data_IF_733409755757
#
_entry.id   IF_733409755757
#
_cell.length_a   1.000
_cell.length_b   1.000
_cell.length_c   1.000
_cell.angle_alpha   90.00
_cell.angle_beta   90.00
_cell.angle_gamma   90.00
#
_symmetry.space_group_name_H-M   'P 1'
#
loop_
_entity.id
_entity.type
_entity.pdbx_description
1 polymer ?
#
# COMPACT_ATOMS: atom_id res chain seq x y z
N UNK A 1 25.99 5.15 4.89
CA UNK A 1 25.95 5.19 6.32
C UNK A 1 25.21 4.16 6.82
N UNK A 2 24.78 3.15 6.77
CA UNK A 2 23.12 2.98 7.17
C UNK A 2 22.70 2.57 7.95
N UNK A 3 21.52 3.91 8.59
CA UNK A 3 20.91 4.39 9.37
C UNK A 3 20.06 3.46 9.93
N UNK A 4 20.48 2.45 11.48
CA UNK A 4 20.01 1.21 11.94
C UNK A 4 18.57 2.50 12.72
N UNK A 5 17.00 2.01 12.86
CA UNK A 5 15.79 2.10 13.30
C UNK A 5 15.46 1.48 14.13
N UNK A 6 15.12 1.43 15.52
CA UNK A 6 14.27 0.57 16.49
C UNK A 6 12.95 0.47 15.84
N UNK A 7 12.69 -0.56 15.84
CA UNK A 7 10.98 -0.85 15.41
C UNK A 7 10.02 -0.28 16.19
N UNK A 8 10.45 -0.25 17.64
CA UNK A 8 9.82 -0.01 18.69
C UNK A 8 8.89 1.31 18.28
N UNK A 9 10.20 2.21 17.77
CA UNK A 9 9.37 3.21 17.73
C UNK A 9 8.57 4.33 16.39
N UNK A 10 8.43 3.30 15.24
CA UNK A 10 8.01 2.77 14.26
C UNK A 10 6.74 2.27 14.48
N UNK A 11 6.16 1.35 15.32
CA UNK A 11 5.52 0.55 16.02
C UNK A 11 3.84 1.49 15.96
N UNK A 12 4.10 2.60 16.81
CA UNK A 12 2.67 3.33 16.87
C UNK A 12 2.19 3.74 15.07
N UNK A 13 2.65 3.84 14.37
CA UNK A 13 2.58 4.53 13.26
C UNK A 13 2.07 3.15 12.72
N UNK A 14 1.78 2.01 12.51
CA UNK A 14 2.11 0.49 11.87
C UNK A 14 1.33 -0.46 12.35
N UNK A 15 0.61 -0.06 13.34
CA UNK A 15 0.03 -1.56 14.41
C UNK A 15 -1.67 -0.89 14.29
N UNK A 16 -2.59 -1.29 14.21
CA UNK A 16 -4.16 -1.27 14.34
C UNK A 16 -4.66 -0.79 15.56
N UNK A 17 -5.00 0.45 16.23
CA UNK A 17 -5.56 0.35 17.26
C UNK A 17 -6.79 -0.40 18.05
N UNK A 18 -7.52 -1.12 16.96
CA UNK A 18 -8.50 -2.35 17.43
C UNK A 18 -7.88 -3.48 18.14
N UNK A 19 -6.97 -3.82 17.26
CA UNK A 19 -6.13 -5.67 17.39
C UNK A 19 -5.46 -5.32 18.17
N UNK A 20 -4.31 -4.04 18.17
CA UNK A 20 -2.88 -4.03 18.70
C UNK A 20 -2.24 -4.31 17.88
N UNK A 21 -2.11 -5.44 16.69
CA UNK A 21 -1.29 -6.23 15.62
C UNK A 21 -0.91 -4.91 14.84
N UNK A 22 -0.28 -5.22 13.62
CA UNK A 22 0.06 -5.05 12.56
C UNK A 22 -0.92 -4.51 11.54
N UNK A 23 -0.82 -3.97 10.94
CA UNK A 23 -1.52 -3.71 10.07
C UNK A 23 -1.65 -4.57 8.83
N UNK A 24 -2.87 -5.93 8.83
CA UNK A 24 -3.13 -6.71 7.69
C UNK A 24 -4.80 -5.84 6.60
N UNK A 25 -4.37 -6.07 5.58
CA UNK A 25 -4.98 -5.22 4.54
C UNK A 25 -5.57 -4.16 4.81
N UNK A 26 -4.25 -2.97 5.02
CA UNK A 26 -4.71 -1.49 5.91
C UNK A 26 -5.47 -1.29 5.33
N UNK A 27 -6.46 -0.27 5.76
CA UNK A 27 -7.45 -0.21 5.52
C UNK A 27 -7.87 1.59 5.86
N UNK A 28 -7.75 2.16 5.20
CA UNK A 28 -8.01 3.86 5.48
C UNK A 28 -9.48 4.55 5.28
N UNK A 29 -10.01 5.18 6.70
CA UNK A 29 -10.94 5.98 6.30
C UNK A 29 -10.82 7.24 5.90
N UNK A 30 -11.27 7.57 4.74
CA UNK A 30 -11.07 8.44 4.10
C UNK A 30 -11.30 9.77 4.12
N UNK A 31 -12.10 10.31 4.86
CA UNK A 31 -12.55 11.62 5.62
C UNK A 31 -11.08 11.89 6.60
N UNK A 32 -10.94 10.91 7.82
CA UNK A 32 -9.96 11.34 8.67
C UNK A 32 -8.48 10.77 8.68
N UNK A 33 -8.46 9.88 7.67
CA UNK A 33 -7.36 9.34 7.09
C UNK A 33 -6.70 8.28 8.44
N UNK A 34 -7.45 7.81 9.17
CA UNK A 34 -7.03 7.14 9.87
C UNK A 34 -6.78 5.48 9.50
N UNK A 35 -5.89 4.60 9.54
CA UNK A 35 -5.74 3.27 9.10
C UNK A 35 -6.18 2.37 10.19
N UNK A 36 -6.63 1.22 9.75
CA UNK A 36 -6.99 0.08 10.54
C UNK A 36 -6.49 -1.33 9.53
N UNK A 37 -6.75 -2.63 10.52
CA UNK A 37 -6.92 -3.85 9.37
C UNK A 37 -8.13 -3.53 8.67
N UNK A 38 -8.54 -4.35 7.65
CA UNK A 38 -9.65 -4.40 6.91
C UNK A 38 -10.65 -4.96 7.87
N UNK A 39 -10.30 -6.26 8.08
CA UNK A 39 -11.21 -7.41 9.00
C UNK A 39 -11.86 -6.60 10.33
N UNK A 40 -11.02 -5.51 10.91
CA UNK A 40 -11.25 -5.15 12.18
C UNK A 40 -12.09 -3.97 12.30
N UNK A 41 -12.20 -2.93 10.99
CA UNK A 41 -12.74 -2.23 10.37
C UNK A 41 -14.00 -2.23 10.01
N UNK A 42 -13.99 -3.25 9.03
CA UNK A 42 -15.36 -3.81 8.55
C UNK A 42 -16.28 -4.23 9.63
N UNK A 43 -15.13 -4.84 10.83
CA UNK A 43 -16.01 -5.79 11.57
C UNK A 43 -16.86 -4.58 12.95
N UNK A 44 -16.06 -3.62 12.67
CA UNK A 44 -16.54 -2.09 13.90
C UNK A 44 -17.71 -1.82 13.23
N UNK A 45 -17.53 -1.27 12.00
CA UNK A 45 -18.89 -0.70 10.97
C UNK A 45 -19.88 -1.55 10.76
N UNK A 46 -19.90 -2.87 11.09
CA UNK A 46 -21.41 -3.39 11.07
C UNK A 46 -22.04 -3.13 12.86
N UNK A 47 -21.46 -2.67 13.49
CA UNK A 47 -22.06 -2.17 14.72
C UNK A 47 -21.95 -0.52 14.94
N UNK A 48 -21.19 0.14 14.74
CA UNK A 48 -20.58 1.68 14.81
C UNK A 48 -20.18 2.23 13.45
N UNK A 49 -21.52 3.33 13.05
CA UNK A 49 -20.58 4.31 12.30
C UNK A 49 -19.63 5.47 12.13
N UNK A 50 -18.85 5.29 13.07
CA UNK A 50 -17.57 6.02 13.77
C UNK A 50 -16.14 5.64 13.47
N UNK A 51 -15.47 6.22 13.51
CA UNK A 51 -14.09 6.29 13.33
C UNK A 51 -13.63 5.73 14.88
N UNK A 52 -12.84 4.51 14.88
CA UNK A 52 -12.49 3.71 16.16
C UNK A 52 -11.24 5.02 16.68
N UNK A 53 -10.59 5.78 16.04
CA UNK A 53 -9.48 6.25 16.56
C UNK A 53 -10.34 8.24 17.12
N UNK A 54 -10.97 8.53 15.92
CA UNK A 54 -11.86 9.74 16.61
C UNK A 54 -12.77 10.48 16.59
N UNK A 55 -13.55 9.22 16.56
CA UNK A 55 -15.27 9.48 17.13
C UNK A 55 -16.20 9.85 15.98
N UNK A 56 -15.68 10.65 14.75
CA UNK A 56 -16.62 11.04 13.82
C UNK A 56 -16.84 10.08 12.91
N UNK A 57 -18.38 10.89 12.41
CA UNK A 57 -19.55 9.65 11.95
C UNK A 57 -18.12 9.49 10.15
N UNK A 58 -18.23 8.21 10.26
CA UNK A 58 -17.77 8.06 8.32
C UNK A 58 -18.84 8.17 7.75
N UNK A 59 -19.85 8.04 7.70
CA UNK A 59 -21.18 8.14 6.52
C UNK A 59 -22.27 7.51 7.56
N UNK A 60 -23.77 8.41 7.04
CA UNK A 60 -25.01 7.92 8.23
C UNK A 60 -25.26 6.33 7.52
N UNK A 61 -25.08 5.46 6.49
CA UNK A 61 -26.08 5.24 5.69
C UNK A 61 -24.58 3.50 5.31
N UNK A 62 -23.90 4.02 4.56
CA UNK A 62 -23.14 3.43 3.69
C UNK A 62 -21.62 3.75 4.09
N UNK A 63 -21.04 3.36 5.93
CA UNK A 63 -19.99 4.02 5.85
C UNK A 63 -18.63 2.92 5.12
N UNK A 64 -18.91 2.04 4.67
CA UNK A 64 -18.13 0.76 3.77
C UNK A 64 -17.96 1.11 2.64
N UNK A 65 -18.26 2.93 1.76
CA UNK A 65 -18.19 3.06 0.72
C UNK A 65 -17.13 4.20 1.19
N UNK A 66 -16.75 4.37 2.23
CA UNK A 66 -15.30 5.87 2.85
C UNK A 66 -14.78 5.15 3.36
N UNK A 67 -14.47 4.13 2.98
CA UNK A 67 -12.88 3.46 3.72
C UNK A 67 -12.41 2.63 2.19
N UNK A 68 -11.26 2.76 2.18
CA UNK A 68 -10.27 2.49 0.86
C UNK A 68 -8.98 1.32 1.64
N UNK A 69 -8.37 0.47 0.69
CA UNK A 69 -7.26 0.02 0.80
C UNK A 69 -6.73 0.83 0.68
N UNK A 70 -5.84 1.02 1.71
CA UNK A 70 -4.39 1.56 1.43
C UNK A 70 -3.15 0.58 1.19
N UNK A 71 -2.72 0.48 -0.44
CA UNK A 71 -1.44 -0.01 -0.63
C UNK A 71 -0.28 0.03 -0.49
N UNK A 72 -0.23 1.99 -0.40
CA UNK A 72 1.00 2.22 0.05
C UNK A 72 1.19 2.40 1.36
N UNK A 73 0.04 1.86 2.30
CA UNK A 73 0.46 1.73 3.81
C UNK A 73 0.84 0.69 4.44
N UNK A 74 0.08 -0.46 3.61
CA UNK A 74 0.27 -2.40 3.81
C UNK A 74 1.80 -2.31 3.02
N UNK A 75 2.44 -1.72 1.89
CA UNK A 75 3.57 -1.91 1.48
C UNK A 75 4.51 -1.71 2.75
N UNK A 76 4.55 -0.51 3.15
CA UNK A 76 5.55 -0.15 4.11
C UNK A 76 5.66 -0.83 5.05
N UNK A 77 4.45 -1.51 6.04
CA UNK A 77 4.26 -2.48 6.84
C UNK A 77 5.11 -3.57 6.87
N UNK A 78 4.99 -3.95 5.31
CA UNK A 78 5.43 -5.11 5.46
C UNK A 78 6.91 -4.96 4.85
N UNK A 79 7.52 -3.73 4.27
CA UNK A 79 8.62 -3.53 3.64
C UNK A 79 9.45 -3.39 5.24
N UNK A 80 8.95 -2.94 6.20
CA UNK A 80 9.66 -2.77 7.33
C UNK A 80 9.72 -3.34 8.78
N UNK A 81 8.62 -4.50 8.86
CA UNK A 81 8.62 -5.24 9.25
C UNK A 81 9.19 -6.81 8.95
N UNK A 82 10.12 -7.32 9.29
CA UNK A 82 10.74 -8.44 9.36
C UNK A 82 9.31 -9.78 8.72
N UNK A 83 9.32 -10.65 8.02
CA UNK A 83 8.56 -11.96 7.69
C UNK A 83 7.36 -11.83 7.92
N UNK A 84 6.39 -10.00 7.85
CA UNK A 84 5.32 -10.15 8.35
C UNK A 84 4.09 -10.57 7.21
N UNK A 85 4.58 -10.46 6.34
CA UNK A 85 3.73 -10.69 5.11
C UNK A 85 3.74 -12.54 4.67
N UNK A 86 4.91 -13.37 5.02
CA UNK A 86 5.16 -14.50 4.83
C UNK A 86 4.59 -15.30 6.10
N UNK A 87 4.25 -14.24 7.25
CA UNK A 87 3.52 -15.37 8.37
C UNK A 87 2.57 -15.07 8.15
N UNK A 88 1.73 -13.91 7.16
CA UNK A 88 0.34 -13.61 7.19
C UNK A 88 -0.29 -14.59 6.31
N UNK A 89 0.86 -14.83 4.80
CA UNK A 89 0.54 -15.99 3.93
C UNK A 89 0.30 -17.26 4.71
N UNK A 90 1.53 -17.48 5.93
CA UNK A 90 1.31 -18.87 6.08
C UNK A 90 0.04 -19.21 6.85
N UNK A 91 0.29 -18.50 7.85
CA UNK A 91 -1.49 -18.41 8.93
C UNK A 91 -2.66 -18.44 8.46
N UNK A 92 -2.84 -18.14 6.69
CA UNK A 92 -3.68 -17.98 6.00
C UNK A 92 -4.11 -19.20 5.32
N UNK A 93 -2.96 -19.89 4.72
CA UNK A 93 -2.85 -20.98 4.09
C UNK A 93 -3.39 -22.42 4.87
N UNK A 94 -2.88 -22.15 6.53
CA UNK A 94 -2.96 -23.38 7.50
C UNK A 94 -4.45 -23.38 8.04
N UNK A 95 -4.85 -21.88 8.06
CA UNK A 95 -6.72 -22.28 8.41
C UNK A 95 -7.41 -22.56 7.32
N UNK A 96 -6.74 -22.69 5.69
CA UNK A 96 -7.60 -23.22 4.99
C UNK A 96 -7.50 -25.03 4.75
N UNK A 97 -6.23 -25.07 4.91
CA UNK A 97 -5.20 -26.55 5.42
C UNK A 97 -6.39 -27.45 5.85
N UNK A 98 -6.29 -27.08 7.60
CA UNK A 98 -6.80 -27.31 8.71
C UNK A 98 -8.39 -27.85 8.09
N UNK A 99 -8.84 -26.88 7.31
CA UNK A 99 -9.94 -26.91 7.54
C UNK A 99 -10.96 -28.50 6.04
N UNK A 100 -9.56 -28.26 5.76
CA UNK A 100 -9.41 -29.10 4.05
C UNK A 100 -10.17 -28.77 2.80
N UNK A 101 -10.35 -27.45 2.64
CA UNK A 101 -10.71 -26.53 1.78
C UNK A 101 -9.37 -25.77 1.07
N UNK A 102 -9.48 -25.79 -0.52
CA UNK A 102 -8.49 -25.36 -1.42
C UNK A 102 -8.28 -23.81 -0.63
N UNK A 103 -7.33 -23.01 -0.65
CA UNK A 103 -7.06 -21.77 -0.54
C UNK A 103 -7.44 -21.31 -1.82
N UNK A 104 -8.25 -19.82 -1.84
CA UNK A 104 -8.77 -18.87 -3.05
C UNK A 104 -7.53 -18.25 -3.36
N UNK A 105 -6.30 -18.22 -3.02
CA UNK A 105 -5.34 -17.57 -3.53
C UNK A 105 -4.28 -18.65 -4.20
N UNK A 106 -4.39 -19.89 -3.90
CA UNK A 106 -4.35 -21.35 -5.01
C UNK A 106 -4.71 -21.77 -6.33
N UNK A 107 -6.35 -21.18 -6.21
CA UNK A 107 -7.14 -21.66 -7.47
C UNK A 107 -6.91 -20.94 -8.62
N UNK A 108 -6.58 -21.51 -10.00
CA UNK A 108 -6.34 -20.92 -10.69
C UNK A 108 -7.63 -19.84 -10.79
N UNK A 109 -7.13 -18.22 -10.98
CA UNK A 109 -8.20 -17.39 -11.75
C UNK A 109 -8.69 -18.20 -13.13
N UNK A 110 -9.25 -17.62 -13.53
CA UNK A 110 -10.27 -17.32 -14.34
C UNK A 110 -9.25 -15.70 -14.94
N UNK A 111 -8.22 -16.02 -15.62
CA UNK A 111 -7.29 -15.04 -16.06
C UNK A 111 -8.01 -14.02 -17.36
N UNK A 112 -9.36 -14.87 -17.83
CA UNK A 112 -9.81 -14.00 -18.93
C UNK A 112 -10.69 -12.26 -18.77
N UNK A 113 -11.08 -12.51 -17.34
CA UNK A 113 -11.84 -11.93 -16.95
C UNK A 113 -11.69 -10.83 -16.16
N UNK A 114 -10.08 -11.09 -15.51
CA UNK A 114 -9.55 -10.08 -14.17
C UNK A 114 -8.14 -9.85 -15.58
N UNK A 115 -7.71 -10.55 -16.09
CA UNK A 115 -6.91 -9.67 -17.48
C UNK A 115 -7.30 -8.52 -18.21
N UNK A 116 -9.02 -8.89 -18.34
CA UNK A 116 -9.45 -7.66 -19.46
C UNK A 116 -10.04 -6.18 -18.38
N UNK A 117 -10.26 -6.34 -17.01
CA UNK A 117 -10.30 -5.72 -16.59
C UNK A 117 -8.53 -5.12 -15.85
N UNK A 118 -7.76 -5.72 -15.35
CA UNK A 118 -6.44 -5.16 -15.35
C UNK A 118 -5.88 -4.64 -16.38
N UNK A 119 -6.41 -4.80 -17.87
CA UNK A 119 -5.56 -4.28 -19.26
C UNK A 119 -6.43 -3.01 -19.21
N UNK A 120 -7.33 -3.24 -19.18
CA UNK A 120 -8.62 -1.93 -19.55
C UNK A 120 -8.24 -0.77 -18.51
N UNK A 121 -7.88 -1.45 -16.96
CA UNK A 121 -7.17 -0.63 -15.81
C UNK A 121 -5.97 0.13 -16.18
N UNK A 122 -4.67 -0.93 -16.65
CA UNK A 122 -3.40 -0.93 -16.60
C UNK A 122 -3.33 0.31 -17.60
N UNK A 123 -3.82 0.19 -19.17
CA UNK A 123 -4.21 1.15 -19.91
C UNK A 123 -4.16 2.42 -19.24
N UNK A 124 -5.17 3.10 -18.60
CA UNK A 124 -5.80 4.48 -18.38
C UNK A 124 -5.43 4.99 -16.76
N UNK A 125 -4.52 3.74 -15.96
CA UNK A 125 -4.00 3.86 -14.60
C UNK A 125 -2.73 4.20 -14.63
N UNK A 126 -2.03 4.96 -16.45
CA UNK A 126 -0.97 5.01 -16.38
C UNK A 126 0.58 4.71 -15.62
N UNK A 127 0.40 3.46 -15.14
CA UNK A 127 1.47 2.56 -14.49
C UNK A 127 1.71 3.12 -12.83
N UNK A 128 0.36 3.67 -12.35
CA UNK A 128 0.63 3.84 -10.61
C UNK A 128 0.30 3.24 -9.91
N UNK A 129 -0.38 1.97 -10.15
CA UNK A 129 -0.36 0.48 -9.65
C UNK A 129 1.27 0.15 -9.99
N UNK A 130 2.54 -0.20 -10.53
CA UNK A 130 3.30 -0.66 -10.49
C UNK A 130 4.29 -0.06 -9.62
N UNK A 131 5.69 -1.35 -9.35
CA UNK A 131 6.26 -1.01 -8.05
C UNK A 131 6.57 0.31 -8.04
N UNK A 132 6.45 1.12 -7.22
CA UNK A 132 7.30 2.19 -7.40
C UNK A 132 8.67 2.29 -7.08
N UNK A 133 9.70 3.42 -7.23
CA UNK A 133 11.30 3.37 -7.17
C UNK A 133 11.29 4.63 -7.56
N UNK A 134 12.57 4.95 -6.08
CA UNK A 134 12.98 6.65 -6.23
C UNK A 134 14.11 6.83 -7.04
N UNK A 135 14.59 7.16 -7.59
CA UNK A 135 15.73 7.87 -8.51
C UNK A 135 16.12 9.24 -8.07
N UNK A 136 17.51 8.98 -8.09
CA UNK A 136 18.62 9.99 -7.78
C UNK A 136 19.12 10.38 -8.78
N UNK A 137 18.83 11.67 -9.31
CA UNK A 137 19.40 12.22 -10.30
C UNK A 137 21.15 13.08 -9.79
N UNK A 138 21.91 12.78 -9.91
CA UNK A 138 23.48 13.14 -9.90
C UNK A 138 23.78 13.95 -10.81
N UNK A 139 24.35 14.89 -11.06
CA UNK A 139 25.27 15.73 -12.09
C UNK A 139 26.77 14.75 -11.80
N UNK A 140 27.28 14.49 -12.65
CA UNK A 140 29.09 14.09 -12.34
C UNK A 140 29.61 15.35 -13.43
N UNK A 141 29.12 15.98 -13.76
CA UNK A 141 29.98 17.09 -14.37
C UNK A 141 29.87 18.69 -13.28
N UNK A 142 31.44 19.15 -13.34
CA UNK A 142 31.44 20.38 -12.35
C UNK A 142 30.81 21.45 -12.83
N UNK A 143 30.33 21.21 -14.03
CA UNK A 143 29.96 22.98 -15.00
C UNK A 143 28.65 23.15 -14.55
N UNK A 144 27.86 21.92 -14.30
CA UNK A 144 26.49 22.27 -14.27
C UNK A 144 25.83 22.21 -12.72
N UNK A 145 24.90 22.95 -12.62
CA UNK A 145 24.06 23.67 -11.34
C UNK A 145 23.25 22.25 -10.74
N UNK A 146 23.69 21.95 -9.34
CA UNK A 146 22.54 20.64 -9.14
C UNK A 146 21.46 21.10 -9.31
N UNK A 147 20.24 19.80 -9.73
CA UNK A 147 18.87 19.78 -9.79
C UNK A 147 18.65 20.13 -8.54
N UNK A 148 17.52 21.43 -8.44
CA UNK A 148 17.49 21.78 -7.01
C UNK A 148 15.71 20.64 -6.57
N UNK A 149 15.46 19.24 -7.52
CA UNK A 149 14.68 18.65 -6.91
C UNK A 149 15.42 17.26 -7.74
N UNK A 150 16.18 16.77 -7.01
CA UNK A 150 17.04 15.72 -7.33
C UNK A 150 16.47 14.23 -7.63
N UNK A 151 15.05 13.86 -6.62
CA UNK A 151 14.56 12.49 -6.41
C UNK A 151 13.57 12.71 -7.52
N UNK A 152 13.56 11.73 -7.79
CA UNK A 152 11.70 10.94 -9.40
C UNK A 152 11.36 9.93 -8.66
N UNK A 153 10.09 9.75 -8.35
CA UNK A 153 9.25 8.48 -7.72
C UNK A 153 8.87 8.63 -9.05
N UNK A 154 9.32 6.71 -9.59
CA UNK A 154 8.24 6.36 -10.83
C UNK A 154 8.08 5.34 -10.72
N UNK A 155 7.13 4.59 -11.84
CA UNK A 155 6.97 3.01 -11.72
C UNK A 155 8.60 2.63 -12.32
N UNK A 156 8.91 1.36 -11.42
CA UNK A 156 9.71 0.71 -11.79
C UNK A 156 10.09 0.51 -13.56
N UNK A 157 8.73 0.09 -13.97
CA UNK A 157 8.91 0.17 -15.99
C UNK A 157 9.60 1.50 -16.53
N UNK A 158 9.32 2.76 -15.81
CA UNK A 158 9.89 3.32 -16.30
C UNK A 158 11.44 4.09 -17.20
N UNK A 159 11.71 4.20 -18.59
CA UNK A 159 12.54 3.91 -19.02
C UNK A 159 13.50 5.41 -19.26
N UNK A 160 14.68 5.23 -19.53
CA UNK A 160 15.48 6.00 -19.89
C UNK A 160 14.75 7.45 -20.74
N UNK A 161 14.28 6.99 -21.66
CA UNK A 161 13.25 7.54 -22.70
C UNK A 161 12.70 9.06 -21.86
N UNK A 162 11.84 8.27 -20.43
CA UNK A 162 10.83 8.57 -20.02
C UNK A 162 11.39 9.76 -18.43
N UNK A 163 12.82 9.78 -18.12
CA UNK A 163 13.53 10.45 -17.56
C UNK A 163 14.22 11.62 -18.30
N UNK A 164 14.31 11.50 -19.72
CA UNK A 164 14.83 12.32 -20.39
C UNK A 164 13.74 13.67 -20.95
N UNK A 165 12.56 13.16 -20.89
CA UNK A 165 11.63 14.18 -21.56
C UNK A 165 10.87 14.97 -20.17
N UNK A 166 11.58 14.37 -18.36
CA UNK A 166 10.90 14.85 -17.82
C UNK A 166 11.88 15.78 -16.99
N UNK A 167 13.13 15.93 -17.15
CA UNK A 167 14.29 17.39 -17.30
C UNK A 167 13.96 18.28 -17.54
N UNK A 168 14.01 18.59 -18.87
CA UNK A 168 13.22 19.76 -19.56
C UNK A 168 12.62 20.63 -18.50
N UNK A 169 11.56 20.02 -18.35
CA UNK A 169 10.47 20.46 -17.48
C UNK A 169 10.59 20.94 -15.54
N UNK A 170 11.85 20.73 -15.84
CA UNK A 170 12.47 21.34 -14.52
C UNK A 170 13.47 22.44 -14.32
N UNK A 171 14.17 22.79 -15.49
CA UNK A 171 14.88 24.10 -16.02
C UNK A 171 14.27 25.23 -16.09
#
# INVERSE_FOLDING_TARGET
>A
MERRVKLKTINPHITCKICGGYFIDATTVTECLHTFCKSCLVKHLEEKKTCPTCDNVIHQSHPLQYISFDRTMQDIVYKLVPNLQEDEMRRERDFYKSRNIPCPKDMPQNHDDDEKMLEAHAESDFHRLDEQVNVSLECMSNNFKNLQRRFIRCSSQATITHLKSWLPKKF
#
